data_IF_366379803924
#
_entry.id   IF_366379803924
#
_cell.length_a   1.000
_cell.length_b   1.000
_cell.length_c   1.000
_cell.angle_alpha   90.00
_cell.angle_beta   90.00
_cell.angle_gamma   90.00
#
_symmetry.space_group_name_H-M   'P 1'
#
loop_
_entity.id
_entity.type
_entity.pdbx_description
1 polymer ?
#
# COMPACT_ATOMS: atom_id res chain seq x y z
N UNK A 1 18.25 -5.53 16.77
CA UNK A 1 18.71 -4.96 15.32
C UNK A 1 17.32 -5.04 14.57
N UNK A 2 16.28 -5.96 15.11
CA UNK A 2 14.87 -5.70 14.48
C UNK A 2 14.61 -4.35 14.56
N UNK A 3 14.75 -2.90 15.35
CA UNK A 3 14.14 -2.23 16.17
C UNK A 3 14.52 -1.00 15.40
N UNK A 4 15.85 -1.16 14.79
CA UNK A 4 16.63 -0.41 13.62
C UNK A 4 16.00 -0.52 12.26
N UNK A 5 15.89 -1.73 11.73
CA UNK A 5 15.14 -2.13 10.72
C UNK A 5 14.04 -1.34 10.52
N UNK A 6 12.99 -1.18 11.72
CA UNK A 6 11.58 -0.88 11.25
C UNK A 6 11.75 0.74 11.64
N UNK A 7 12.57 1.52 12.30
CA UNK A 7 12.68 2.86 12.41
C UNK A 7 13.76 2.97 10.93
N UNK A 8 14.34 2.41 10.32
CA UNK A 8 14.79 2.72 8.89
C UNK A 8 13.71 2.93 7.92
N UNK A 9 12.59 1.61 7.84
CA UNK A 9 11.88 1.40 7.09
C UNK A 9 10.21 2.21 7.42
N UNK A 10 10.34 2.77 8.68
CA UNK A 10 9.13 4.08 8.81
C UNK A 10 9.81 5.47 8.16
N UNK A 11 10.94 5.22 8.38
CA UNK A 11 11.81 6.90 7.94
C UNK A 11 11.24 7.08 6.06
N UNK A 12 12.05 5.39 5.75
CA UNK A 12 11.39 5.59 4.11
C UNK A 12 9.94 5.91 3.86
N UNK A 13 9.14 5.44 4.27
CA UNK A 13 7.71 5.61 4.39
C UNK A 13 7.18 7.03 4.43
N UNK A 14 7.97 7.94 5.30
CA UNK A 14 7.39 8.74 5.40
C UNK A 14 7.69 9.77 4.12
N UNK A 15 9.36 9.88 3.88
CA UNK A 15 10.31 10.31 3.03
C UNK A 15 9.15 10.18 1.72
N UNK A 16 8.80 8.81 1.20
CA UNK A 16 8.20 8.27 0.23
C UNK A 16 6.60 9.17 0.12
N UNK A 17 5.93 9.04 1.25
CA UNK A 17 4.40 9.89 1.15
C UNK A 17 4.82 10.73 1.03
N UNK A 18 5.40 11.77 1.79
CA UNK A 18 6.05 13.82 1.67
C UNK A 18 6.27 14.08 0.51
N UNK A 19 7.38 13.13 -0.72
CA UNK A 19 7.62 13.20 -2.32
C UNK A 19 6.90 12.97 -3.24
N UNK A 20 5.84 11.65 -2.95
CA UNK A 20 4.91 11.36 -3.67
C UNK A 20 3.48 11.80 -3.34
N UNK A 21 2.91 12.69 -4.22
CA UNK A 21 1.42 12.74 -3.67
C UNK A 21 0.81 12.33 -5.36
N UNK A 22 0.02 11.36 -4.68
CA UNK A 22 -0.95 10.80 -5.57
C UNK A 22 -2.14 11.95 -5.94
N UNK A 23 -2.87 11.73 -7.33
CA UNK A 23 -3.19 12.76 -8.03
C UNK A 23 -4.91 12.45 -8.01
N UNK A 24 -5.85 12.67 -7.75
CA UNK A 24 -7.16 12.23 -7.58
C UNK A 24 -7.75 11.18 -6.21
N UNK A 25 -8.19 9.94 -6.73
CA UNK A 25 -8.56 9.11 -6.40
C UNK A 25 -7.56 8.18 -6.49
N UNK A 26 -5.86 8.43 -6.52
CA UNK A 26 -5.14 6.99 -5.89
C UNK A 26 -4.10 6.86 -4.81
N UNK A 27 -4.22 5.93 -4.52
CA UNK A 27 -3.86 5.15 -3.59
C UNK A 27 -2.46 4.73 -3.51
N UNK A 28 -1.25 5.79 -3.21
CA UNK A 28 -0.16 4.62 -3.17
C UNK A 28 0.06 3.45 -1.56
N UNK A 29 0.33 2.17 -2.10
CA UNK A 29 0.55 1.22 -1.04
C UNK A 29 1.99 -0.05 -1.35
N UNK A 30 1.97 0.13 -0.20
CA UNK A 30 3.46 -0.86 0.12
C UNK A 30 3.24 -2.08 0.65
N UNK A 31 3.41 -2.92 -0.28
CA UNK A 31 2.46 -4.65 -0.15
C UNK A 31 3.76 -5.20 1.16
N UNK A 32 3.27 -6.24 2.01
CA UNK A 32 3.91 -6.55 3.18
C UNK A 32 5.10 -7.61 2.60
N UNK A 33 5.90 -7.80 3.15
CA UNK A 33 6.64 -9.04 2.84
C UNK A 33 6.65 -10.61 2.57
N UNK A 34 6.88 -11.47 1.84
CA UNK A 34 5.97 -12.85 1.60
C UNK A 34 6.28 -13.36 3.45
N UNK A 35 5.76 -13.88 3.63
CA UNK A 35 5.86 -15.28 4.66
C UNK A 35 6.86 -16.12 3.89
N UNK A 36 8.31 -16.04 4.72
CA UNK A 36 8.85 -17.17 4.21
C UNK A 36 8.61 -18.49 5.10
N UNK A 37 7.79 -18.13 6.23
CA UNK A 37 8.03 -19.76 7.11
C UNK A 37 6.36 -19.66 6.93
N UNK A 38 5.66 -21.12 6.79
CA UNK A 38 4.47 -21.26 7.60
C UNK A 38 4.03 -21.27 8.72
N UNK A 39 3.08 -21.51 9.30
CA UNK A 39 2.84 -21.95 10.50
C UNK A 39 3.11 -23.17 11.21
N UNK A 40 3.54 -24.54 10.26
CA UNK A 40 3.88 -25.34 10.63
C UNK A 40 5.69 -25.63 10.56
N UNK A 41 6.23 -24.56 10.57
CA UNK A 41 7.63 -24.71 10.21
C UNK A 41 8.47 -24.79 8.93
N UNK A 42 7.46 -25.05 8.02
CA UNK A 42 8.25 -25.58 6.52
C UNK A 42 8.31 -24.07 5.75
N UNK A 43 9.76 -24.02 5.03
CA UNK A 43 9.67 -22.87 4.66
C UNK A 43 9.52 -23.22 3.24
N UNK A 44 8.89 -22.51 2.42
CA UNK A 44 7.86 -22.52 1.14
C UNK A 44 9.51 -21.80 0.13
N UNK A 45 10.01 -22.17 -0.81
CA UNK A 45 10.54 -22.00 -1.65
C UNK A 45 10.41 -20.33 -2.83
N UNK A 46 11.20 -19.90 -2.33
CA UNK A 46 10.85 -18.45 -3.23
C UNK A 46 9.53 -18.25 -4.13
N UNK A 47 10.07 -19.40 -5.15
CA UNK A 47 9.29 -19.28 -6.40
C UNK A 47 7.64 -19.52 -5.92
N UNK A 48 7.27 -20.35 -4.97
CA UNK A 48 5.75 -20.21 -4.80
C UNK A 48 5.54 -19.13 -4.08
N UNK A 49 6.05 -17.94 -3.86
CA UNK A 49 5.30 -16.90 -3.05
C UNK A 49 5.16 -16.00 -4.31
N UNK A 50 3.36 -16.35 -3.96
CA UNK A 50 2.10 -15.41 -4.44
C UNK A 50 2.50 -14.13 -4.25
N UNK A 51 1.97 -12.93 -4.96
CA UNK A 51 1.38 -11.71 -4.49
C UNK A 51 1.01 -11.51 -3.43
N UNK A 52 1.63 -11.05 -2.37
CA UNK A 52 1.10 -10.61 -1.44
C UNK A 52 0.11 -9.33 -1.76
N UNK A 53 -1.12 -10.07 -1.13
CA UNK A 53 -2.36 -8.83 -1.77
C UNK A 53 -2.72 -8.10 -0.21
N UNK A 54 -2.08 -8.34 0.74
CA UNK A 54 -2.36 -7.01 1.61
C UNK A 54 -0.98 -6.03 1.19
N UNK A 55 -1.71 -4.81 1.90
CA UNK A 55 -0.84 -3.84 1.63
C UNK A 55 -1.22 -2.75 2.72
N UNK A 56 -0.25 -1.58 3.50
CA UNK A 56 -0.43 -0.59 4.22
C UNK A 56 -0.41 0.71 2.92
N UNK A 57 -0.84 1.50 3.68
CA UNK A 57 -0.95 2.59 2.88
C UNK A 57 -0.22 3.48 3.03
N UNK A 58 0.11 4.13 2.22
CA UNK A 58 1.23 4.99 2.35
C UNK A 58 0.95 6.64 1.87
N UNK A 59 0.47 6.65 1.09
CA UNK A 59 0.02 8.15 0.65
C UNK A 59 -1.45 8.04 -0.01
N UNK A 60 -2.48 9.27 0.05
CA UNK A 60 -3.54 9.04 -0.67
C UNK A 60 -3.37 10.15 -1.22
N UNK A 61 -4.30 10.45 -2.24
CA UNK A 61 -4.85 11.43 -3.20
C UNK A 61 -5.43 12.43 -2.87
N UNK A 62 -6.18 13.46 -2.97
CA UNK A 62 -7.34 14.27 -2.45
C UNK A 62 -8.57 13.60 -2.59
N UNK A 63 -8.98 12.79 -3.56
CA UNK A 63 -10.11 11.97 -3.57
C UNK A 63 -10.77 12.59 -5.01
N UNK A 64 -12.02 12.01 -4.98
CA UNK A 64 -12.56 12.87 -6.47
C UNK A 64 -13.46 13.60 -6.80
N UNK A 65 -13.65 14.92 -7.81
CA UNK A 65 -14.32 16.45 -7.20
C UNK A 65 -15.77 15.10 -7.93
N UNK A 66 -16.57 15.91 -6.82
CA UNK A 66 -18.07 15.27 -6.78
C UNK A 66 -18.77 16.39 -8.05
N UNK A 67 -18.51 15.49 -9.28
CA UNK A 67 -19.75 16.17 -10.04
C UNK A 67 -20.86 17.12 -9.70
N UNK A 68 -21.92 16.68 -8.82
CA UNK A 68 -22.73 16.95 -8.68
C UNK A 68 -22.82 18.40 -7.47
N UNK A 69 -22.04 17.90 -6.69
CA UNK A 69 -21.72 19.26 -5.44
C UNK A 69 -20.96 19.83 -5.53
N UNK A 70 -19.73 19.98 -6.69
CA UNK A 70 -18.20 20.61 -6.36
C UNK A 70 -17.54 20.40 -5.72
N UNK A 71 -17.90 19.53 -4.82
CA UNK A 71 -16.85 19.07 -3.20
C UNK A 71 -15.90 18.28 -3.52
N UNK A 72 -14.73 17.67 -3.38
CA UNK A 72 -13.82 16.68 -3.15
C UNK A 72 -14.42 15.67 -2.17
N UNK A 73 -14.54 14.81 -2.97
CA UNK A 73 -14.92 13.31 -2.59
C UNK A 73 -13.48 12.79 -2.07
N UNK A 74 -13.56 12.82 -0.61
CA UNK A 74 -12.67 11.76 0.11
C UNK A 74 -12.33 10.54 -0.19
N UNK A 75 -10.77 10.36 -0.48
CA UNK A 75 -10.77 8.82 -0.54
C UNK A 75 -11.15 7.86 1.40
N UNK A 76 -12.07 6.54 0.68
CA UNK A 76 -12.34 5.87 2.02
C UNK A 76 -11.02 5.60 2.79
N UNK A 77 -9.90 5.52 2.67
CA UNK A 77 -8.78 5.09 3.02
C UNK A 77 -8.29 6.04 3.69
N UNK A 78 -7.10 5.88 4.84
CA UNK A 78 -6.37 6.68 5.58
C UNK A 78 -4.78 6.39 5.27
N UNK A 79 -3.58 7.01 5.21
CA UNK A 79 -2.10 6.91 5.73
C UNK A 79 -2.17 5.92 6.69
N UNK A 80 -1.72 4.90 6.90
CA UNK A 80 -1.43 3.89 7.76
C UNK A 80 -2.03 2.59 7.88
N UNK A 81 -3.53 2.66 7.25
CA UNK A 81 -4.54 1.34 6.86
C UNK A 81 -3.65 0.35 6.14
N UNK A 82 -4.42 -1.02 6.83
CA UNK A 82 -3.92 -2.07 6.64
C UNK A 82 -5.02 -2.55 5.30
N UNK A 83 -4.86 -2.81 4.27
CA UNK A 83 -6.08 -3.08 3.21
C UNK A 83 -5.53 -4.15 2.24
N UNK A 84 -6.67 -4.65 1.86
CA UNK A 84 -6.83 -5.60 0.79
C UNK A 84 -6.67 -5.77 -0.50
N UNK A 85 -5.23 -5.52 -1.63
CA UNK A 85 -5.79 -5.33 -2.90
C UNK A 85 -6.11 -6.35 -4.22
N UNK A 86 -6.53 -6.08 -5.02
CA UNK A 86 -6.92 -7.17 -5.95
C UNK A 86 -5.60 -8.16 -6.44
N UNK A 87 -5.76 -8.84 -7.21
CA UNK A 87 -5.04 -10.18 -7.52
C UNK A 87 -4.05 -9.21 -8.94
N UNK A 88 -4.83 -8.25 -9.80
CA UNK A 88 -4.93 -7.42 -10.42
C UNK A 88 -4.97 -6.01 -10.88
N UNK A 89 -4.08 -5.64 -11.34
CA UNK A 89 -4.25 -4.27 -11.59
C UNK A 89 -3.01 -3.61 -10.55
N UNK A 90 -3.17 -2.28 -10.57
CA UNK A 90 -2.05 -1.40 -9.61
C UNK A 90 -0.64 -1.24 -10.61
N UNK A 91 -0.26 0.15 -10.92
CA UNK A 91 0.89 0.31 -11.82
C UNK A 91 2.34 0.42 -10.33
N UNK A 92 3.12 -0.54 -10.54
CA UNK A 92 4.38 -0.56 -10.13
C UNK A 92 5.16 1.35 -10.22
N UNK A 93 5.67 1.54 -8.78
CA UNK A 93 5.93 2.91 -8.70
C UNK A 93 7.28 2.50 -7.98
N UNK A 94 8.73 2.98 -8.51
CA UNK A 94 9.85 2.55 -7.52
C UNK A 94 10.35 3.71 -6.87
N UNK A 95 10.10 4.28 -5.66
CA UNK A 95 10.80 5.44 -5.27
C UNK A 95 11.75 5.03 -4.41
N UNK A 96 13.12 5.51 -3.99
CA UNK A 96 13.66 5.59 -3.12
C UNK A 96 14.20 4.04 -2.95
N UNK A 97 14.74 3.56 -4.04
CA UNK A 97 14.71 1.68 -4.35
C UNK A 97 13.76 1.08 -3.99
N UNK A 98 12.88 1.19 -3.34
CA UNK A 98 11.96 0.82 -2.84
C UNK A 98 10.49 0.42 -3.54
N UNK A 99 10.00 -0.25 -3.61
CA UNK A 99 8.84 -0.53 -4.69
C UNK A 99 7.31 -0.61 -4.06
N UNK A 100 6.67 0.39 -4.67
CA UNK A 100 5.44 0.93 -4.23
C UNK A 100 4.30 0.44 -5.78
N UNK A 101 3.51 0.65 -5.29
CA UNK A 101 1.83 -0.06 -6.15
C UNK A 101 1.06 1.28 -5.89
N UNK A 102 0.56 1.80 -7.06
CA UNK A 102 -0.56 2.79 -7.06
C UNK A 102 -1.67 2.27 -7.58
N UNK A 103 -3.07 2.08 -6.76
CA UNK A 103 -4.15 1.94 -7.17
C UNK A 103 -5.41 2.74 -6.95
N UNK A 104 -6.58 2.93 -7.88
CA UNK A 104 -7.57 3.28 -7.23
C UNK A 104 -8.31 3.22 -5.82
N UNK A 105 -8.72 3.92 -5.82
CA UNK A 105 -9.47 3.84 -4.39
C UNK A 105 -10.82 3.03 -4.30
N UNK A 106 -11.24 3.23 -5.14
CA UNK A 106 -12.55 1.77 -6.06
C UNK A 106 -12.01 0.36 -5.85
N UNK A 107 -10.60 0.23 -6.51
CA UNK A 107 -10.12 -0.77 -6.92
C UNK A 107 -9.90 -1.80 -5.44
N UNK A 108 -9.37 -0.99 -4.55
CA UNK A 108 -8.88 -1.67 -3.16
C UNK A 108 -10.53 -2.48 -2.43
N UNK A 109 -10.05 -3.33 -2.44
CA UNK A 109 -11.21 -4.48 -1.91
C UNK A 109 -11.74 -4.50 -0.55
N UNK A 110 -11.13 -4.15 0.55
CA UNK A 110 -11.52 -4.16 1.75
C UNK A 110 -10.39 -3.50 2.68
N UNK A 111 -10.33 -2.71 4.22
CA UNK A 111 -9.62 -2.13 4.92
C UNK A 111 -9.97 -3.46 5.73
N UNK A 112 -8.69 -3.58 6.59
CA UNK A 112 -8.49 -4.45 7.95
C UNK A 112 -8.92 -3.92 9.37
N UNK A 113 -10.23 -3.90 9.66
CA UNK A 113 -10.71 -3.59 10.77
C UNK A 113 -9.60 -4.15 11.75
N UNK A 114 -8.78 -3.51 12.78
CA UNK A 114 -8.22 -3.94 13.96
C UNK A 114 -9.55 -4.15 15.13
#
# INVERSE_FOLDING_TARGET
QAAATARMHLSAIRSAASKFLPLFDRVLVQRFEPQLKTKGGVLLPEKSKGKVLEATVIATGPGRLCETSGQPLPVSVKVGDKVLLPEFGGTKVTLEDTDYFLFRDADILGKFSA
#
